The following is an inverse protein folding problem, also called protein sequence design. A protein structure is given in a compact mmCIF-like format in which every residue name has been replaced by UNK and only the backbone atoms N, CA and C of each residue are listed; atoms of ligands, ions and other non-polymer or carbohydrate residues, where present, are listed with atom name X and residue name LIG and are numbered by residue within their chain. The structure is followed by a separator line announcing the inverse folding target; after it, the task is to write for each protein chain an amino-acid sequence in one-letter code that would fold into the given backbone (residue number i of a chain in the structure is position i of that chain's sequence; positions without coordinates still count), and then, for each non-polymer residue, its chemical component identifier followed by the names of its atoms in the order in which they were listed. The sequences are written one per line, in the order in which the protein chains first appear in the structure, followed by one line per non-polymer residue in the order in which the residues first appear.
data_IF_741853128883
#
_entry.id   IF_741853128883
#
_cell.length_a   1.000
_cell.length_b   1.000
_cell.length_c   1.000
_cell.angle_alpha   90.00
_cell.angle_beta   90.00
_cell.angle_gamma   90.00
#
_symmetry.space_group_name_H-M   'P 1'
#
loop_
_entity.id
_entity.type
_entity.pdbx_description
1 polymer ?
#
# COMPACT_ATOMS: atom_id res chain seq x y z
N UNK A 1 9.07 -19.28 23.00
CA UNK A 1 10.25 -20.18 22.06
C UNK A 1 10.75 -18.82 21.21
N UNK A 2 12.09 -18.92 21.38
CA UNK A 2 12.96 -18.12 20.73
C UNK A 2 12.66 -18.88 19.23
N UNK A 3 12.16 -18.60 18.08
CA UNK A 3 12.36 -18.45 16.90
C UNK A 3 13.54 -17.47 16.48
N UNK A 4 15.02 -17.78 16.09
CA UNK A 4 15.55 -16.87 15.55
C UNK A 4 15.07 -16.85 14.37
N UNK A 5 14.87 -15.44 14.26
CA UNK A 5 14.36 -14.08 12.62
C UNK A 5 15.23 -14.92 11.54
N UNK A 6 16.34 -15.53 11.68
CA UNK A 6 17.63 -16.35 11.05
C UNK A 6 16.82 -17.51 10.57
N UNK A 7 16.44 -17.93 10.97
CA UNK A 7 15.43 -19.78 10.31
C UNK A 7 14.41 -18.97 9.93
N UNK A 8 13.66 -18.69 9.90
CA UNK A 8 12.07 -17.92 9.69
C UNK A 8 12.67 -17.76 8.08
N UNK A 9 13.42 -16.87 7.92
CA UNK A 9 14.02 -16.04 7.24
C UNK A 9 14.67 -16.71 5.85
N UNK A 10 15.47 -17.61 6.09
CA UNK A 10 16.23 -19.04 5.39
C UNK A 10 15.19 -19.64 5.09
N UNK A 11 14.35 -20.20 5.78
CA UNK A 11 13.37 -21.33 5.12
C UNK A 11 12.04 -20.29 4.50
N UNK A 12 11.38 -19.46 4.15
CA UNK A 12 11.08 -18.42 3.45
C UNK A 12 11.54 -18.31 2.18
N UNK A 13 12.81 -17.55 2.12
CA UNK A 13 13.80 -17.65 1.24
C UNK A 13 13.91 -18.69 0.38
N UNK A 14 14.04 -19.99 0.50
CA UNK A 14 14.16 -21.29 0.40
C UNK A 14 12.80 -21.67 -0.34
N UNK A 15 11.85 -21.81 -0.07
CA UNK A 15 10.24 -22.10 -0.34
C UNK A 15 10.08 -20.54 -1.51
N UNK A 16 10.53 -19.82 -1.05
CA UNK A 16 10.56 -18.78 -2.61
C UNK A 16 11.03 -19.08 -3.16
N UNK A 17 12.28 -20.17 -3.39
CA UNK A 17 13.41 -20.09 -4.36
C UNK A 17 12.95 -21.08 -4.91
N UNK A 18 12.72 -22.53 -4.03
CA UNK A 18 11.88 -23.18 -4.82
C UNK A 18 10.70 -23.04 -5.81
N UNK A 19 9.53 -22.48 -5.08
CA UNK A 19 8.56 -21.98 -6.10
C UNK A 19 8.78 -21.03 -7.51
N UNK A 20 9.92 -19.91 -7.45
CA UNK A 20 10.87 -19.22 -8.02
C UNK A 20 11.21 -20.41 -9.27
N UNK A 21 12.06 -21.50 -9.00
CA UNK A 21 12.53 -22.38 -9.96
C UNK A 21 12.06 -23.17 -10.22
N UNK A 22 10.12 -23.41 -9.74
CA UNK A 22 9.19 -24.40 -10.19
C UNK A 22 8.22 -23.13 -11.12
N UNK A 23 8.18 -21.85 -10.89
CA UNK A 23 7.43 -21.39 -11.94
C UNK A 23 8.34 -20.70 -13.29
N UNK A 24 9.61 -20.72 -13.07
CA UNK A 24 10.82 -20.86 -14.16
C UNK A 24 10.94 -21.62 -15.37
N UNK A 25 10.13 -22.94 -15.20
CA UNK A 25 10.73 -24.18 -15.85
C UNK A 25 9.32 -24.28 -16.59
N UNK A 26 8.42 -23.56 -17.31
CA UNK A 26 7.67 -24.23 -18.18
C UNK A 26 7.33 -22.43 -19.03
N UNK A 27 7.15 -22.40 -20.52
CA UNK A 27 7.48 -21.11 -21.22
C UNK A 27 6.06 -20.67 -21.28
N UNK A 28 6.51 -19.74 -20.99
CA UNK A 28 5.43 -18.63 -21.22
C UNK A 28 4.92 -17.80 -19.09
N UNK A 29 5.48 -18.27 -18.77
CA UNK A 29 5.05 -17.81 -16.79
C UNK A 29 5.74 -16.50 -16.13
N UNK A 30 6.80 -16.10 -17.30
CA UNK A 30 7.24 -14.70 -16.60
C UNK A 30 6.90 -13.86 -16.47
N UNK A 31 5.39 -13.47 -17.66
CA UNK A 31 4.26 -12.47 -17.33
C UNK A 31 3.65 -12.70 -15.98
N UNK A 32 3.19 -13.66 -15.70
CA UNK A 32 2.86 -14.13 -14.32
C UNK A 32 3.53 -14.04 -13.26
N UNK A 33 4.42 -14.17 -13.10
CA UNK A 33 5.63 -14.11 -12.43
C UNK A 33 5.66 -12.53 -11.80
N UNK A 34 6.03 -12.02 -12.43
CA UNK A 34 6.05 -10.21 -12.72
C UNK A 34 5.21 -9.32 -12.46
N UNK A 35 3.35 -10.18 -12.58
CA UNK A 35 2.55 -9.28 -12.20
C UNK A 35 2.51 -9.96 -10.42
N UNK A 36 2.56 -11.33 -10.04
CA UNK A 36 2.58 -11.05 -8.84
C UNK A 36 3.59 -10.66 -7.99
N UNK A 37 4.86 -10.26 -8.19
CA UNK A 37 5.83 -9.61 -7.66
C UNK A 37 4.86 -8.38 -7.52
N UNK A 38 5.11 -7.71 -8.45
CA UNK A 38 4.20 -6.13 -8.65
C UNK A 38 3.13 -6.40 -7.78
N UNK A 39 2.06 -6.86 -7.37
CA UNK A 39 0.74 -7.02 -6.72
C UNK A 39 1.18 -7.41 -5.24
N UNK A 40 1.92 -7.85 -5.25
CA UNK A 40 2.92 -8.70 -4.19
C UNK A 40 3.86 -7.57 -3.18
N UNK A 41 4.31 -6.39 -3.73
CA UNK A 41 4.85 -5.29 -3.83
C UNK A 41 4.34 -4.31 -3.43
N UNK A 42 2.97 -3.92 -3.99
CA UNK A 42 2.04 -3.10 -3.76
C UNK A 42 1.45 -3.27 -2.24
N UNK A 43 0.54 -4.32 -1.94
CA UNK A 43 -0.09 -4.63 -1.23
C UNK A 43 0.72 -5.39 0.54
N UNK A 44 2.48 -5.82 -0.04
CA UNK A 44 2.68 -6.17 1.12
C UNK A 44 3.36 -4.67 1.95
N UNK A 45 3.79 -2.99 1.08
CA UNK A 45 3.68 -2.05 1.48
C UNK A 45 2.57 -1.62 2.04
N UNK A 46 1.09 -1.63 1.45
CA UNK A 46 -0.02 -1.25 2.06
C UNK A 46 -0.31 -1.98 3.41
N UNK A 47 0.50 -3.45 3.90
CA UNK A 47 0.15 -4.21 4.38
C UNK A 47 0.93 -3.76 5.84
N UNK A 48 2.45 -3.17 5.34
CA UNK A 48 3.41 -2.67 6.03
C UNK A 48 3.05 -0.90 6.66
N UNK A 49 2.04 -0.16 5.95
CA UNK A 49 1.03 0.51 6.29
C UNK A 49 0.20 0.36 7.66
N UNK A 50 -0.67 -0.59 7.35
CA UNK A 50 -1.25 -0.93 8.58
C UNK A 50 -1.09 -1.69 9.46
N UNK A 51 0.17 -2.37 9.39
CA UNK A 51 0.89 -2.85 10.55
C UNK A 51 1.38 -1.53 11.44
N UNK A 52 1.99 -0.44 11.15
CA UNK A 52 2.40 0.56 11.55
C UNK A 52 0.61 0.77 12.51
N UNK A 53 0.07 0.98 12.48
CA UNK A 53 -1.38 1.18 12.85
C UNK A 53 -1.97 0.31 14.11
N UNK A 54 -2.22 -0.95 13.45
CA UNK A 54 -2.34 -2.16 14.25
C UNK A 54 -1.43 -2.52 14.77
N UNK A 55 -0.12 -2.83 14.30
CA UNK A 55 0.95 -3.66 15.19
C UNK A 55 1.43 -3.29 15.65
N UNK A 56 1.88 -1.81 15.77
CA UNK A 56 2.75 -1.08 16.92
C UNK A 56 1.54 -0.47 17.65
N UNK A 57 0.55 -0.29 17.78
CA UNK A 57 -0.37 0.56 18.54
C UNK A 57 -1.61 0.22 18.76
N UNK A 58 -1.95 -0.65 18.32
CA UNK A 58 -3.54 -1.63 18.29
C UNK A 58 -4.59 -1.38 18.11
N UNK A 59 -4.36 -0.10 16.88
CA UNK A 59 -5.29 1.02 16.24
C UNK A 59 -6.39 0.12 14.95
N UNK A 60 -7.62 -0.42 15.28
CA UNK A 60 -8.00 -0.73 14.28
C UNK A 60 -8.05 -0.11 13.58
N UNK A 61 -7.97 0.14 12.20
CA UNK A 61 -8.07 0.98 10.81
C UNK A 61 -8.91 0.44 9.46
N UNK A 62 -10.09 0.08 9.40
CA UNK A 62 -10.80 -0.32 8.41
C UNK A 62 -10.82 0.72 7.09
N UNK A 63 -10.65 1.38 7.27
CA UNK A 63 -10.56 2.51 6.12
C UNK A 63 -9.16 3.03 5.17
N UNK A 64 -8.64 1.81 5.51
CA UNK A 64 -7.20 1.62 4.82
C UNK A 64 -7.17 2.22 3.32
N UNK A 65 -7.80 1.79 2.53
CA UNK A 65 -8.06 2.04 1.08
C UNK A 65 -8.40 3.48 0.89
N UNK A 66 -8.74 4.24 1.77
CA UNK A 66 -8.95 5.79 1.46
C UNK A 66 -7.47 6.28 1.45
N UNK A 67 -6.76 6.02 2.33
CA UNK A 67 -5.34 6.65 2.32
C UNK A 67 -4.57 6.28 1.05
N UNK A 68 -4.74 5.35 0.49
CA UNK A 68 -4.29 4.79 -0.83
C UNK A 68 -4.68 5.61 -1.59
N UNK A 69 -6.15 5.42 -1.43
CA UNK A 69 -7.06 6.19 -2.84
C UNK A 69 -6.71 7.40 -2.51
N UNK A 70 -6.86 8.01 -1.84
CA UNK A 70 -6.45 9.83 -1.72
C UNK A 70 -4.84 10.37 -1.95
N UNK A 71 -3.89 9.51 -1.55
CA UNK A 71 -2.23 9.40 -2.36
C UNK A 71 -2.12 9.16 -3.54
N UNK A 72 -3.14 8.51 -3.72
CA UNK A 72 -2.91 8.13 -6.01
C UNK A 72 -3.70 9.14 -6.13
N UNK A 73 -5.07 9.72 -6.23
CA UNK A 73 -5.53 10.96 -6.63
C UNK A 73 -4.76 11.89 -6.45
N UNK A 74 -4.37 12.41 -5.68
CA UNK A 74 -3.92 14.01 -5.36
C UNK A 74 -2.71 13.63 -6.33
N UNK A 75 -1.78 12.31 -6.46
CA UNK A 75 -0.60 12.27 -7.60
C UNK A 75 -0.56 12.57 -8.79
N UNK A 76 -1.80 11.53 -8.93
CA UNK A 76 -2.59 11.73 -10.53
C UNK A 76 -2.94 13.08 -11.13
N UNK A 77 -3.53 13.99 -9.88
CA UNK A 77 -3.92 14.99 -10.76
C UNK A 77 -2.93 16.18 -10.52
N UNK A 78 -1.88 15.96 -10.19
CA UNK A 78 -0.90 17.02 -9.85
C UNK A 78 0.19 16.76 -11.31
N UNK A 79 0.37 15.42 -11.97
CA UNK A 79 1.34 14.86 -13.17
C UNK A 79 0.67 15.41 -13.82
N UNK A 80 1.71 15.29 -15.30
CA UNK A 80 1.00 15.86 -17.01
C UNK A 80 0.41 14.16 -17.32
N UNK A 81 -1.00 14.45 -17.64
CA UNK A 81 -1.40 13.61 -18.53
C UNK A 81 -2.90 13.85 -18.88
N UNK A 82 -2.36 12.81 -20.70
CA UNK A 82 -2.41 13.45 -22.08
C UNK A 82 -4.17 13.90 -21.29
N UNK A 83 -5.05 14.89 -21.54
CA UNK A 83 -6.27 15.20 -21.27
C UNK A 83 -7.26 13.97 -22.40
N UNK A 84 -7.70 13.37 -21.34
CA UNK A 84 -8.16 11.44 -22.18
C UNK A 84 -9.68 12.32 -22.49
N UNK A 85 -10.21 13.01 -21.84
CA UNK A 85 -11.64 13.33 -21.57
C UNK A 85 -11.82 14.92 -21.60
N UNK A 86 -12.64 15.72 -21.92
CA UNK A 86 -13.24 17.02 -21.93
C UNK A 86 -14.05 16.93 -20.77
N UNK A 87 -12.89 17.91 -19.68
CA UNK A 87 -13.69 18.09 -18.45
C UNK A 87 -12.98 17.75 -17.04
N UNK A 88 -11.73 16.88 -17.14
CA UNK A 88 -10.54 16.99 -16.04
C UNK A 88 -9.82 18.57 -16.45
N UNK A 89 -10.29 19.15 -14.73
CA UNK A 89 -9.55 20.53 -15.42
C UNK A 89 -8.15 20.58 -14.75
N UNK A 90 -7.95 19.95 -14.04
CA UNK A 90 -6.85 20.01 -13.14
C UNK A 90 -5.40 19.01 -13.40
N UNK A 91 -4.59 20.17 -13.87
CA UNK A 91 -3.31 18.93 -14.03
C UNK A 91 -2.49 19.85 -14.09
N UNK A 92 -1.49 20.25 -13.03
CA UNK A 92 -0.09 21.19 -12.56
C UNK A 92 1.25 20.93 -13.24
N UNK A 93 1.47 19.80 -14.27
CA UNK A 93 2.17 19.07 -14.36
C UNK A 93 3.49 19.08 -14.19
N UNK A 94 3.40 18.64 -12.37
CA UNK A 94 4.95 18.92 -11.67
C UNK A 94 5.11 17.49 -12.01
N UNK A 95 6.92 17.19 -11.73
CA UNK A 95 7.60 16.08 -11.59
C UNK A 95 7.13 14.97 -10.78
N UNK A 96 6.72 13.41 -11.62
CA UNK A 96 5.94 12.48 -10.88
C UNK A 96 6.98 12.30 -8.99
N UNK A 97 8.35 12.38 -8.90
CA UNK A 97 8.74 12.44 -7.50
C UNK A 97 8.01 13.15 -6.93
N UNK A 98 8.15 14.51 -6.96
CA UNK A 98 7.11 15.49 -6.30
C UNK A 98 5.39 15.46 -5.99
N UNK A 99 4.81 15.23 -7.60
CA UNK A 99 3.71 14.86 -7.43
C UNK A 99 3.09 13.44 -6.30
N UNK A 100 4.27 12.74 -6.50
CA UNK A 100 4.51 11.41 -5.10
C UNK A 100 4.57 11.69 -3.89
N UNK A 101 5.48 12.69 -3.66
CA UNK A 101 5.57 13.19 -2.11
C UNK A 101 4.38 14.13 -1.59
N UNK A 102 3.87 14.91 -2.51
CA UNK A 102 2.55 15.63 -1.72
C UNK A 102 1.58 14.72 -2.21
N UNK A 103 1.60 13.27 -2.63
CA UNK A 103 0.27 12.34 -2.10
C UNK A 103 0.49 11.70 -1.13
N UNK A 104 2.12 11.23 -0.99
CA UNK A 104 2.14 10.89 0.38
C UNK A 104 2.12 11.39 1.59
N UNK A 105 2.34 13.12 1.36
CA UNK A 105 1.93 14.07 2.32
C UNK A 105 0.23 14.74 3.04
N UNK A 106 -0.32 14.47 1.87
CA UNK A 106 -2.09 14.70 1.79
C UNK A 106 -2.07 13.39 2.26
N UNK A 107 -1.93 11.86 2.06
CA UNK A 107 -2.36 10.94 2.91
C UNK A 107 -1.96 11.07 4.16
N UNK A 108 -0.93 11.26 4.66
CA UNK A 108 -0.54 11.42 6.06
C UNK A 108 -1.55 12.22 7.05
N UNK A 109 -1.94 13.83 6.54
CA UNK A 109 -2.71 14.66 6.72
C UNK A 109 -3.78 14.25 6.94
N UNK A 110 -4.35 13.68 5.72
CA UNK A 110 -5.85 12.96 6.11
C UNK A 110 -5.99 12.36 7.09
N UNK A 111 -5.23 11.16 7.16
CA UNK A 111 -4.80 10.26 8.89
C UNK A 111 -4.54 10.73 9.73
N UNK A 112 -4.10 12.20 9.86
CA UNK A 112 -4.05 13.39 10.51
C UNK A 112 -5.60 13.75 11.23
N UNK A 113 -5.93 14.18 10.42
CA UNK A 113 -7.81 14.40 10.30
C UNK A 113 -8.12 13.68 10.19
N UNK A 114 -8.58 12.62 9.93
CA UNK A 114 -9.48 11.37 10.71
C UNK A 114 -9.07 11.16 11.68
N UNK A 115 -7.66 10.74 12.36
CA UNK A 115 -7.02 10.08 13.35
C UNK A 115 -7.74 11.03 14.71
N UNK A 116 -7.75 12.35 14.60
CA UNK A 116 -8.18 13.73 15.35
C UNK A 116 -9.52 12.90 16.37
N UNK A 117 -10.28 12.95 15.95
CA UNK A 117 -12.02 12.83 16.64
C UNK A 117 -11.75 11.05 17.05
N UNK A 118 -11.00 10.14 15.84
CA UNK A 118 -11.00 8.96 15.85
C UNK A 118 -10.60 8.03 16.77
N UNK A 119 -9.34 8.68 17.26
CA UNK A 119 -8.42 8.06 17.85
C UNK A 119 -9.07 7.67 19.65
N UNK A 120 -9.90 8.53 19.93
CA UNK A 120 -10.71 8.69 21.48
C UNK A 120 -11.75 7.93 21.66
N UNK A 121 -11.93 7.52 20.43
CA UNK A 121 -13.07 6.27 20.22
C UNK A 121 -12.23 4.97 20.91
N UNK A 122 -13.20 3.86 21.72
CA UNK A 122 -12.87 2.86 21.76
C UNK A 122 -12.39 2.26 20.75
N UNK A 123 -11.85 0.40 20.25
CA UNK A 123 -11.46 0.33 19.32
C UNK A 123 -12.54 -0.19 18.19
N UNK A 124 -13.30 -0.90 18.74
CA UNK A 124 -14.48 -1.23 17.73
C UNK A 124 -15.29 -0.10 16.93
N UNK A 125 -15.94 1.24 17.95
CA UNK A 125 -16.01 2.36 17.20
C UNK A 125 -15.45 3.02 16.45
N UNK A 126 -13.43 2.79 16.66
CA UNK A 126 -12.56 3.32 15.66
C UNK A 126 -12.38 2.87 14.14
N UNK A 127 -12.74 1.27 14.24
CA UNK A 127 -13.05 0.54 13.68
C UNK A 127 -14.10 1.37 12.45
N UNK A 128 -15.60 1.53 12.85
CA UNK A 128 -16.98 1.67 12.26
C UNK A 128 -16.83 3.04 11.86
N UNK A 129 -16.19 4.09 12.57
CA UNK A 129 -15.66 5.35 12.26
C UNK A 129 -14.80 5.43 10.68
N UNK A 130 -13.67 4.47 10.43
CA UNK A 130 -12.37 4.49 9.50
C UNK A 130 -13.28 3.73 8.09
N UNK A 131 -14.09 2.83 8.73
CA UNK A 131 -14.96 2.31 7.08
C UNK A 131 -15.89 3.25 6.49
N UNK A 132 -16.62 4.00 7.46
CA UNK A 132 -17.66 5.51 7.24
C UNK A 132 -17.32 6.47 6.51
N UNK A 133 -15.54 6.57 7.13
CA UNK A 133 -14.43 7.76 6.47
C UNK A 133 -14.37 7.63 4.95
N UNK A 134 -13.97 6.10 4.86
CA UNK A 134 -13.36 5.42 3.64
C UNK A 134 -14.59 5.89 2.45
N UNK A 135 -15.58 5.52 2.95
CA UNK A 135 -16.94 5.19 2.27
C UNK A 135 -17.40 6.91 1.57
N UNK A 136 -16.84 8.01 2.78
CA UNK A 136 -17.71 9.30 2.57
C UNK A 136 -16.98 9.97 1.69
N UNK A 137 -15.34 9.34 1.43
CA UNK A 137 -13.69 9.53 0.70
C UNK A 137 -14.38 9.00 -0.47
N UNK A 138 -14.60 7.84 -0.65
CA UNK A 138 -15.27 7.31 -1.72
C UNK A 138 -16.62 7.69 -2.75
N UNK A 139 -17.19 8.14 -2.29
CA UNK A 139 -18.45 9.07 -2.64
C UNK A 139 -17.98 10.52 -3.00
N UNK A 140 -17.31 10.90 -2.01
CA UNK A 140 -17.03 12.67 -2.36
C UNK A 140 -15.87 12.52 -4.06
N UNK A 141 -14.76 11.57 -4.02
CA UNK A 141 -14.48 11.01 -5.14
C UNK A 141 -15.68 10.77 -6.52
N UNK A 142 -16.25 9.75 -6.21
CA UNK A 142 -17.27 9.51 -7.27
C UNK A 142 -18.17 11.34 -7.66
N UNK A 143 -18.31 11.88 -6.79
CA UNK A 143 -19.31 12.80 -7.01
C UNK A 143 -18.59 14.11 -7.38
N UNK A 144 -17.02 14.61 -7.46
CA UNK A 144 -16.57 15.55 -8.32
C UNK A 144 -15.94 15.35 -8.83
N UNK A 145 -16.98 14.84 -10.31
CA UNK A 145 -16.90 14.19 -11.84
C UNK A 145 -15.34 15.04 -12.35
N UNK A 146 -15.59 16.53 -12.42
CA UNK A 146 -15.14 17.40 -12.58
C UNK A 146 -13.36 17.50 -12.70
N UNK A 147 -13.33 16.66 -11.17
CA UNK A 147 -11.50 16.45 -10.99
C UNK A 147 -11.25 15.33 -11.03
N UNK A 148 -11.49 14.37 -10.48
CA UNK A 148 -11.54 13.20 -10.69
C UNK A 148 -11.66 12.24 -11.35
N UNK A 149 -12.68 12.71 -12.57
CA UNK A 149 -13.29 11.96 -13.91
C UNK A 149 -14.21 11.21 -13.29
N UNK A 150 -14.90 11.10 -11.73
CA UNK A 150 -15.94 10.43 -11.46
C UNK A 150 -16.11 9.15 -11.59
N UNK A 151 -16.88 8.66 -11.91
CA UNK A 151 -16.94 6.77 -11.87
C UNK A 151 -16.44 6.80 -13.04
N UNK A 152 -15.86 7.32 -14.21
CA UNK A 152 -15.00 7.13 -15.67
C UNK A 152 -13.30 6.82 -14.87
N UNK A 153 -13.44 7.61 -13.85
CA UNK A 153 -12.00 7.86 -13.46
C UNK A 153 -11.23 8.29 -14.19
N UNK A 154 -9.72 8.89 -13.85
CA UNK A 154 -8.71 9.27 -15.04
C UNK A 154 -7.73 8.05 -15.70
N UNK A 155 -7.47 8.29 -17.13
CA UNK A 155 -6.61 7.15 -18.12
C UNK A 155 -5.39 8.00 -18.29
N UNK A 156 -4.84 6.92 -19.05
CA UNK A 156 -3.54 8.00 -19.79
C UNK A 156 -2.40 8.76 -18.64
N UNK A 157 -2.28 8.28 -17.62
CA UNK A 157 -0.79 9.20 -16.47
C UNK A 157 0.54 8.32 -16.48
N UNK A 158 -0.09 7.38 -17.11
CA UNK A 158 1.34 6.28 -16.96
C UNK A 158 2.34 7.00 -17.72
N UNK A 159 2.41 7.81 -18.86
CA UNK A 159 3.49 8.72 -19.73
C UNK A 159 4.24 9.55 -18.75
N UNK A 160 3.86 9.88 -17.75
CA UNK A 160 4.29 10.01 -16.63
C UNK A 160 5.61 10.10 -16.39
N UNK A 161 5.43 8.59 -15.91
CA UNK A 161 6.65 7.49 -15.73
C UNK A 161 7.94 6.94 -16.75
N UNK A 162 7.28 7.50 -18.34
CA UNK A 162 8.07 6.73 -18.98
C UNK A 162 9.59 7.59 -19.38
N UNK A 163 9.63 8.98 -18.67
CA UNK A 163 10.50 10.08 -18.93
C UNK A 163 11.50 9.17 -18.16
N UNK A 164 11.30 8.44 -17.15
CA UNK A 164 12.03 8.01 -15.95
C UNK A 164 12.20 6.58 -16.29
N UNK A 165 12.21 6.03 -17.15
CA UNK A 165 12.30 4.82 -17.61
C UNK A 165 13.86 4.87 -18.05
N UNK A 166 14.56 2.87 -17.28
CA UNK A 166 15.88 3.15 -17.94
C UNK A 166 15.68 2.36 -19.72
N UNK A 167 16.57 2.37 -20.64
CA UNK A 167 16.39 1.86 -21.24
C UNK A 167 16.96 0.34 -21.55
N UNK A 168 17.27 -0.39 -20.26
CA UNK A 168 17.45 -1.47 -20.22
C UNK A 168 16.40 -2.64 -19.86
N UNK A 169 15.45 -1.48 -18.89
CA UNK A 169 14.41 -2.05 -18.73
C UNK A 169 13.06 -2.49 -20.15
N UNK A 170 13.34 -1.39 -20.66
CA UNK A 170 12.41 -1.26 -22.11
C UNK A 170 13.15 -2.78 -23.09
N UNK A 171 14.19 -2.68 -23.08
CA UNK A 171 14.61 -4.18 -23.64
C UNK A 171 14.36 -5.22 -23.40
N UNK A 172 14.58 -5.26 -21.95
CA UNK A 172 14.42 -6.92 -21.39
C UNK A 172 12.89 -6.67 -21.38
N UNK A 173 12.12 -5.80 -21.25
CA UNK A 173 10.89 -5.84 -21.69
C UNK A 173 10.19 -6.61 -22.80
N UNK A 174 10.99 -5.99 -23.69
CA UNK A 174 11.07 -6.91 -25.14
C UNK A 174 11.04 -7.97 -25.09
N UNK A 175 12.08 -8.54 -24.69
CA UNK A 175 12.45 -9.27 -25.18
C UNK A 175 11.76 -10.77 -23.99
N UNK A 176 10.79 -10.12 -23.01
CA UNK A 176 10.25 -11.55 -22.12
C UNK A 176 8.44 -11.01 -22.55
N UNK A 177 8.38 -10.38 -23.64
CA UNK A 177 6.67 -10.03 -23.72
C UNK A 177 6.26 -9.44 -23.03
N UNK A 178 7.06 -8.35 -21.54
CA UNK A 178 6.64 -8.03 -20.63
C UNK A 178 5.91 -6.23 -20.84
N UNK A 179 5.13 -6.08 -20.16
CA UNK A 179 5.00 -4.61 -19.71
C UNK A 179 5.91 -3.74 -19.19
N UNK A 180 6.74 -2.58 -19.96
CA UNK A 180 7.66 -2.18 -19.08
C UNK A 180 7.21 -1.14 -18.12
N UNK A 181 5.95 -0.99 -18.19
CA UNK A 181 5.37 -0.30 -17.24
C UNK A 181 5.26 -1.14 -15.89
N UNK A 182 4.95 -2.31 -16.02
CA UNK A 182 4.56 -3.00 -14.92
C UNK A 182 5.93 -3.19 -14.18
N UNK A 183 6.93 -3.51 -14.92
CA UNK A 183 8.37 -4.09 -14.41
C UNK A 183 8.63 -2.71 -13.71
N UNK A 184 9.09 -1.18 -14.06
CA UNK A 184 9.00 0.05 -13.33
C UNK A 184 8.19 0.01 -12.28
N UNK A 185 6.67 -0.38 -12.18
CA UNK A 185 6.33 -0.46 -11.00
C UNK A 185 6.45 -0.63 -9.64
N UNK A 186 6.71 -2.34 -9.96
CA UNK A 186 7.24 -3.44 -9.35
C UNK A 186 8.86 -3.04 -8.80
N UNK A 187 10.02 -2.41 -9.56
CA UNK A 187 11.06 -1.50 -8.98
C UNK A 187 10.89 -0.84 -8.07
N UNK A 188 9.93 0.09 -8.12
CA UNK A 188 9.62 1.06 -7.12
C UNK A 188 8.95 0.98 -6.38
N UNK A 189 7.70 -0.28 -5.70
CA UNK A 189 7.56 -1.15 -5.11
C UNK A 189 8.53 -1.97 -4.09
N UNK A 190 9.17 -2.44 -4.73
CA UNK A 190 10.08 -3.37 -3.91
C UNK A 190 11.12 -2.13 -3.47
N UNK A 191 11.81 -1.13 -4.07
CA UNK A 191 12.68 -0.18 -3.23
C UNK A 191 11.72 0.74 -2.40
N UNK A 192 10.39 1.09 -2.47
CA UNK A 192 9.57 1.64 -1.51
C UNK A 192 9.77 0.82 -0.43
N UNK A 193 8.94 -0.35 -0.08
CA UNK A 193 9.30 -1.40 0.71
C UNK A 193 10.89 -1.72 1.51
N UNK A 194 12.02 -1.55 1.06
CA UNK A 194 13.52 -1.27 1.23
C UNK A 194 13.45 -0.23 2.40
N UNK A 195 13.29 1.39 1.40
CA UNK A 195 13.42 2.70 2.00
C UNK A 195 12.60 2.25 3.33
N UNK A 196 10.98 2.61 3.44
CA UNK A 196 10.59 2.32 4.41
C UNK A 196 10.30 1.09 5.48
N UNK A 197 10.90 -0.16 5.24
CA UNK A 197 11.41 -1.15 6.77
C UNK A 197 12.72 -0.35 6.76
N UNK A 198 13.46 0.36 6.58
CA UNK A 198 15.16 0.92 6.76
C UNK A 198 14.34 1.97 7.93
N UNK A 199 13.51 2.93 7.71
CA UNK A 199 12.78 3.94 8.14
C UNK A 199 12.17 3.14 9.19
N UNK A 200 11.03 2.36 9.33
CA UNK A 200 10.72 1.66 10.25
C UNK A 200 11.71 0.73 11.44
N UNK A 201 12.13 0.09 11.11
CA UNK A 201 13.89 -0.25 11.67
C UNK A 201 14.09 0.24 12.75
N UNK A 202 14.21 2.11 12.02
CA UNK A 202 15.20 2.77 13.15
C UNK A 202 14.35 3.26 14.40
N UNK A 203 13.17 3.87 13.30
CA UNK A 203 12.19 4.68 14.34
C UNK A 203 11.62 3.36 15.07
N UNK A 204 11.13 1.91 15.20
CA UNK A 204 10.64 0.92 16.00
C UNK A 204 11.80 0.67 16.79
N UNK A 205 12.82 0.84 16.59
CA UNK A 205 14.61 0.80 17.61
C UNK A 205 14.86 1.86 18.81
N UNK A 206 13.82 3.06 18.35
CA UNK A 206 14.11 4.20 19.16
C UNK A 206 13.41 4.36 20.26
N UNK A 207 13.19 5.61 21.15
CA UNK A 207 12.10 5.75 22.43
C UNK A 207 11.06 5.66 21.45
N UNK A 208 10.75 6.76 20.29
CA UNK A 208 9.14 6.43 20.35
C UNK A 208 8.46 4.81 19.88
N UNK A 209 9.31 4.04 19.21
CA UNK A 209 9.04 2.87 18.82
C UNK A 209 8.62 1.91 20.09
N UNK A 210 9.51 1.89 21.72
CA UNK A 210 9.25 1.61 22.80
C UNK A 210 7.70 1.95 23.19
N UNK A 211 7.65 3.42 23.19
CA UNK A 211 6.55 3.92 23.41
C UNK A 211 5.05 3.80 22.72
N UNK A 212 5.46 2.96 21.63
CA UNK A 212 4.22 2.82 20.58
C UNK A 212 3.66 1.95 21.07
N UNK A 213 4.76 0.63 21.57
CA UNK A 213 4.56 -0.89 22.11
C UNK A 213 3.52 -0.80 23.72
N UNK A 214 4.25 0.30 23.97
CA UNK A 214 3.71 0.24 25.79
C UNK A 214 1.85 1.04 25.40
N UNK A 215 2.11 1.78 24.61
CA UNK A 215 0.42 2.03 24.56
C UNK A 215 -0.36 1.18 24.03
N UNK A 216 0.11 0.17 23.03
CA UNK A 216 -0.73 -1.05 22.56
C UNK A 216 -0.89 -2.30 24.00
N UNK A 217 -0.15 -1.92 24.89
CA UNK A 217 0.31 -2.94 25.86
C UNK A 217 -0.94 -2.46 26.86
N UNK A 218 -0.29 -1.23 27.28
CA UNK A 218 -1.43 -0.32 28.38
C UNK A 218 -1.58 1.29 28.48
N UNK A 219 -2.67 1.39 27.67
CA UNK A 219 -2.69 3.13 27.44
C UNK A 219 -2.47 4.12 28.75
N UNK A 220 -2.86 3.15 29.65
CA UNK A 220 -3.22 3.68 31.06
C UNK A 220 -1.87 3.92 32.00
N UNK A 221 -1.44 2.97 31.91
CA UNK A 221 -0.30 3.11 32.18
C UNK A 221 0.91 4.12 31.63
N UNK A 222 0.93 4.38 30.62
CA UNK A 222 1.85 5.37 29.61
C UNK A 222 1.49 6.76 30.28
N UNK A 223 -0.04 6.56 30.34
CA UNK A 223 -0.51 8.14 30.57
C UNK A 223 -0.20 8.34 32.11
N UNK A 224 -0.04 7.46 33.11
CA UNK A 224 -0.05 7.74 34.36
C UNK A 224 1.64 8.26 34.30
N UNK A 225 2.45 7.65 33.23
CA UNK A 225 4.13 8.01 33.19
C UNK A 225 4.43 9.63 32.55
N UNK A 226 3.17 10.11 32.33
CA UNK A 226 3.11 11.31 31.87
C UNK A 226 3.18 11.56 30.42
N UNK A 227 3.39 10.55 29.97
CA UNK A 227 3.22 10.54 28.03
C UNK A 227 1.89 11.08 27.52
N UNK A 228 2.09 11.44 26.18
CA UNK A 228 0.80 11.91 25.46
C UNK A 228 0.52 10.58 24.20
N UNK A 229 -0.44 9.82 25.23
CA UNK A 229 -0.76 8.25 24.74
C UNK A 229 -1.53 8.64 23.04
N UNK A 230 -2.46 9.80 23.42
CA UNK A 230 -2.99 10.66 22.17
C UNK A 230 -2.26 10.70 20.97
N UNK A 231 -1.39 11.56 21.40
CA UNK A 231 -0.39 11.91 20.33
C UNK A 231 0.48 10.94 19.69
N UNK A 232 1.21 9.57 20.51
CA UNK A 232 1.80 8.87 19.84
C UNK A 232 0.83 8.29 19.09
N UNK A 233 -0.29 7.45 19.22
CA UNK A 233 -0.88 6.87 18.17
C UNK A 233 -1.07 7.71 16.65
N UNK A 234 -1.65 8.82 16.81
CA UNK A 234 -1.97 9.91 15.60
C UNK A 234 -0.69 10.09 15.06
N UNK A 235 0.76 10.17 15.93
CA UNK A 235 1.96 9.93 14.74
C UNK A 235 1.64 8.47 14.28
N UNK A 236 1.43 7.44 14.62
CA UNK A 236 1.18 6.26 14.14
C UNK A 236 0.40 5.97 13.16
N UNK A 237 -0.63 6.60 13.26
CA UNK A 237 -1.78 6.91 11.79
C UNK A 237 -1.60 7.77 10.92
N UNK A 238 -0.77 8.61 11.35
CA UNK A 238 -0.23 9.64 10.43
C UNK A 238 0.71 9.01 9.28
N UNK A 239 1.88 8.26 9.72
CA UNK A 239 2.92 7.87 9.25
C UNK A 239 1.93 6.23 8.36
N UNK A 240 1.75 5.28 9.06
CA UNK A 240 0.65 4.58 8.79
C UNK A 240 -0.04 4.90 7.16
N UNK A 241 -0.79 6.38 7.19
CA UNK A 241 -1.99 6.49 6.58
C UNK A 241 -0.83 6.79 5.10
N UNK A 242 0.43 7.54 5.95
CA UNK A 242 1.72 7.73 4.49
C UNK A 242 1.60 6.81 3.46
N UNK A 243 2.40 5.70 4.73
CA UNK A 243 3.03 4.34 3.45
C UNK A 243 1.67 3.79 2.78
N UNK A 244 0.41 3.78 3.29
CA UNK A 244 -0.68 3.70 2.47
C UNK A 244 -0.90 4.44 1.09
N UNK A 245 -0.81 5.76 1.15
CA UNK A 245 -0.83 6.71 0.61
C UNK A 245 0.01 6.20 -0.96
N UNK A 246 1.45 6.25 -0.62
CA UNK A 246 2.03 5.50 -1.55
C UNK A 246 1.82 4.35 -1.83
N UNK A 247 1.77 3.10 -1.16
CA UNK A 247 1.19 2.07 -2.32
C UNK A 247 -0.08 2.28 -3.01
N UNK A 248 -1.11 3.00 -2.55
CA UNK A 248 -1.79 3.73 -3.71
C UNK A 248 -1.58 4.09 -4.54
N UNK A 249 -0.24 4.88 -4.65
CA UNK A 249 0.14 5.83 -5.99
C UNK A 249 0.90 4.20 -7.08
N UNK A 250 1.29 3.46 -6.59
CA UNK A 250 1.80 2.00 -6.75
C UNK A 250 1.05 1.29 -7.33
N UNK A 251 -0.18 1.43 -6.90
CA UNK A 251 -1.91 0.68 -7.55
C UNK A 251 -1.92 1.18 -8.59
N UNK A 252 -1.77 2.47 -9.02
CA UNK A 252 -3.12 3.47 -9.75
C UNK A 252 -1.80 3.37 -10.98
N UNK A 253 -0.67 3.31 -10.79
CA UNK A 253 0.29 3.27 -12.05
C UNK A 253 0.33 1.84 -12.31
N UNK A 254 -0.05 0.98 -11.45
CA UNK A 254 0.37 -0.73 -12.25
C UNK A 254 -1.01 -0.98 -13.03
N UNK A 255 -2.26 -0.60 -12.48
CA UNK A 255 -3.35 -0.38 -13.53
C UNK A 255 -3.53 0.31 -14.30
N UNK A 256 -2.53 1.34 -14.69
CA UNK A 256 -2.66 2.81 -15.86
C UNK A 256 -3.81 3.47 -15.67
N UNK A 257 -5.04 3.20 -14.72
CA UNK A 257 -6.02 3.96 -14.46
C UNK A 257 -6.38 3.79 -13.17
N UNK A 258 -7.16 4.47 -12.75
CA UNK A 258 -7.62 5.01 -11.04
C UNK A 258 -8.99 5.37 -11.12
N UNK A 259 -9.31 4.66 -10.47
CA UNK A 259 -10.87 4.66 -10.37
C UNK A 259 -11.57 4.87 -8.89
N UNK A 260 -12.74 5.28 -8.76
CA UNK A 260 -13.75 5.41 -7.40
C UNK A 260 -13.42 3.29 -6.90
N UNK A 261 -14.19 2.86 -7.88
CA UNK A 261 -14.22 0.88 -7.96
C UNK A 261 -12.69 0.64 -7.37
N UNK A 262 -11.74 1.12 -7.36
CA UNK A 262 -10.70 0.35 -7.18
C UNK A 262 -10.07 0.31 -5.82
N UNK A 263 -10.68 2.06 -5.36
CA UNK A 263 -10.52 1.99 -4.13
C UNK A 263 -11.68 1.57 -2.99
N UNK A 264 -12.26 0.35 -3.46
CA UNK A 264 -13.41 0.01 -2.50
C UNK A 264 -12.94 -0.56 -0.95
N UNK A 265 -14.03 -0.56 -0.20
CA UNK A 265 -14.04 -1.34 1.43
C UNK A 265 -13.01 -3.02 1.15
N UNK A 266 -13.77 -3.47 0.52
CA UNK A 266 -12.64 -5.14 0.47
C UNK A 266 -11.39 -4.96 0.27
N UNK A 267 -10.21 -3.87 -0.66
CA UNK A 267 -9.37 -3.51 -0.44
C UNK A 267 -8.41 -3.76 0.82
N UNK A 268 -9.37 -2.94 1.44
CA UNK A 268 -8.76 -2.81 3.20
C UNK A 268 -9.02 -4.33 3.54
N UNK A 269 -9.70 -5.27 3.59
CA UNK A 269 -10.13 -6.70 3.98
C UNK A 269 -8.79 -7.64 3.56
N UNK A 270 -8.35 -7.07 2.14
CA UNK A 270 -7.17 -7.67 1.48
C UNK A 270 -5.97 -7.63 2.11
N UNK A 271 -5.62 -6.15 2.58
CA UNK A 271 -4.62 -5.99 3.09
C UNK A 271 -4.47 -6.53 4.58
N UNK A 272 -5.53 -6.32 5.55
CA UNK A 272 -5.88 -6.91 6.48
C UNK A 272 -5.17 -8.68 6.73
N UNK A 273 -6.52 -9.12 5.64
CA UNK A 273 -5.70 -10.72 5.79
C UNK A 273 -3.82 -11.02 5.51
N UNK A 274 -3.45 -10.16 4.55
CA UNK A 274 -1.86 -10.19 4.02
C UNK A 274 -1.05 -9.50 5.76
N UNK A 275 -1.65 -9.09 6.37
CA UNK A 275 -1.16 -8.72 7.61
C UNK A 275 -1.26 -9.29 8.61
N UNK A 276 -2.51 -10.34 8.87
CA UNK A 276 -2.33 -11.37 9.49
C UNK A 276 -1.55 -12.86 8.99
N UNK A 277 -1.91 -12.59 8.07
CA UNK A 277 -0.67 -13.97 6.88
C UNK A 277 0.44 -13.88 7.36
N UNK A 278 0.88 -12.90 7.87
CA UNK A 278 2.37 -12.48 7.64
C UNK A 278 2.69 -12.20 8.83
N UNK A 279 1.90 -12.06 9.97
CA UNK A 279 1.96 -11.79 10.91
C UNK A 279 1.83 -10.15 12.07
N UNK A 280 1.18 -9.89 12.80
CA UNK A 280 1.00 -8.87 13.31
C UNK A 280 2.33 -8.38 14.31
N UNK A 281 2.43 -7.26 14.27
CA UNK A 281 3.47 -6.91 14.55
C UNK A 281 4.84 -6.96 14.79
N UNK A 282 5.09 -7.93 13.33
CA UNK A 282 6.44 -7.98 12.55
C UNK A 282 6.97 -7.06 11.57
N UNK A 283 7.69 -6.77 11.22
CA UNK A 283 7.91 -5.54 10.37
C UNK A 283 8.15 -6.28 9.07
N UNK A 284 8.87 -7.50 9.11
CA UNK A 284 8.98 -8.49 7.82
C UNK A 284 8.20 -8.99 7.34
N UNK A 285 6.92 -9.46 8.19
CA UNK A 285 5.95 -10.20 7.94
C UNK A 285 5.03 -9.93 7.19
N UNK A 286 4.53 -9.04 7.04
CA UNK A 286 3.84 -8.14 5.40
C UNK A 286 3.90 -8.43 4.53
N UNK A 287 5.07 -8.45 4.04
CA UNK A 287 5.70 -9.05 3.30
C UNK A 287 5.69 -10.03 2.43
N UNK A 288 6.03 -11.31 3.43
CA UNK A 288 5.89 -12.59 3.25
C UNK A 288 4.18 -12.92 3.54
N UNK A 289 3.56 -12.55 3.96
CA UNK A 289 2.18 -12.52 4.04
C UNK A 289 1.44 -11.99 2.69
N UNK A 290 1.73 -10.91 2.29
CA UNK A 290 1.69 -10.66 0.47
C UNK A 290 2.21 -11.76 -0.31
N UNK A 291 3.14 -11.84 -0.24
CA UNK A 291 3.38 -12.78 -1.50
C UNK A 291 2.95 -14.07 -1.29
N UNK A 292 2.24 -14.62 0.23
CA UNK A 292 1.66 -16.25 0.00
C UNK A 292 0.25 -15.77 -0.67
N UNK A 293 -0.36 -14.83 -0.15
CA UNK A 293 -1.77 -13.65 -0.50
C UNK A 293 -2.04 -14.26 -2.09
N UNK A 294 -0.93 -13.36 -2.87
CA UNK A 294 -0.78 -12.91 -3.63
C UNK A 294 -0.52 -14.34 -5.02
N UNK A 295 0.19 -14.99 -4.16
CA UNK A 295 0.31 -16.90 -5.03
C UNK A 295 -1.01 -17.81 -4.55
N UNK A 296 -1.71 -17.77 -3.78
CA UNK A 296 -3.05 -18.04 -3.32
C UNK A 296 -3.82 -17.82 -4.43
N UNK A 297 -4.44 -16.47 -4.59
CA UNK A 297 -5.26 -16.07 -5.50
C UNK A 297 -4.86 -16.65 -7.00
N UNK A 298 -3.46 -16.38 -7.26
CA UNK A 298 -2.92 -16.82 -8.97
C UNK A 298 -3.10 -17.97 -9.31
N UNK A 299 -3.28 -18.87 -8.48
CA UNK A 299 -3.37 -20.31 -8.38
C UNK A 299 -5.20 -20.13 -8.30
N UNK A 300 -5.68 -20.24 -7.38
CA UNK A 300 -7.37 -20.08 -7.52
C UNK A 300 -7.84 -19.67 -8.62
N UNK A 301 -7.58 -18.37 -9.33
CA UNK A 301 -7.96 -18.39 -10.75
C UNK A 301 -7.35 -18.96 -11.68
N UNK A 302 -6.20 -19.17 -12.00
CA UNK A 302 -5.88 -20.33 -12.84
C UNK A 302 -6.50 -21.95 -12.78
N UNK A 303 -7.00 -22.59 -11.66
CA UNK A 303 -7.74 -23.42 -11.37
C UNK A 303 -9.43 -23.33 -11.54
N UNK A 304 -9.42 -22.16 -11.59
CA UNK A 304 -11.06 -21.57 -12.12
C UNK A 304 -11.56 -21.29 -13.59
N UNK A 305 -10.31 -20.96 -14.13
CA UNK A 305 -10.53 -21.29 -15.04
C UNK A 305 -10.04 -22.56 -16.31
N UNK A 306 -9.20 -23.68 -15.62
CA UNK A 306 -9.35 -24.89 -16.02
C UNK A 306 -10.63 -25.83 -15.19
N UNK A 307 -11.42 -25.39 -14.35
CA UNK A 307 -13.16 -25.73 -14.77
C UNK A 307 -14.31 -24.98 -15.09
N UNK A 308 -14.56 -24.21 -15.74
CA UNK A 308 -15.17 -23.07 -16.21
C UNK A 308 -14.53 -22.49 -17.83
#
# INVERSE_FOLDING_TARGET
MKFTFKSSFTILLTIFSIFLVFLLNEEGEIPILFNLLTFAGIYGLAAIGLNVHFGLTGLLNFGHAAFMGLGAYVTVLLIPHAAGREGVVVTTGLPFFLALLIGIISAALFGLLLGLPAIRLRGDYLAIVTIAAAEIFRLLVRDLESVTGGVYGIINFSSSLQQYRLGFIDNFASSNDLNPSQIWVAFLSWTSIILVLLLLRRLTNSPWGRALRAVREDEDAVRALGKNAVWLKLQSFMLGAGIAGLSGVLLAFNYGTIQVSTFVPILTFYVWAIMILGGVGSLTGPIFGSIIFWVIISETTGIAQLIF
#
